data_IF_383022159478
#
_entry.id   IF_383022159478
#
_cell.length_a   1.000
_cell.length_b   1.000
_cell.length_c   1.000
_cell.angle_alpha   90.00
_cell.angle_beta   90.00
_cell.angle_gamma   90.00
#
_symmetry.space_group_name_H-M   'P 1'
#
loop_
_entity.id
_entity.type
_entity.pdbx_description
1 polymer ?
#
# COMPACT_ATOMS: atom_id res chain seq x y z
N UNK A 1 -22.04 22.96 -23.57
CA UNK A 1 -22.94 21.58 -23.67
C UNK A 1 -24.32 21.71 -23.66
N UNK A 2 -25.05 21.03 -24.50
CA UNK A 2 -26.22 21.01 -24.71
C UNK A 2 -27.02 20.48 -23.91
N UNK A 3 -27.73 21.72 -22.75
CA UNK A 3 -28.49 21.44 -21.34
C UNK A 3 -29.80 20.10 -22.15
N UNK A 4 -29.24 19.37 -21.34
CA UNK A 4 -30.75 18.16 -21.10
C UNK A 4 -31.86 18.72 -20.57
N UNK A 5 -32.58 18.63 -21.20
CA UNK A 5 -34.16 18.55 -20.56
C UNK A 5 -34.45 18.69 -19.47
N UNK A 6 -34.98 19.34 -18.19
CA UNK A 6 -34.88 19.07 -17.15
C UNK A 6 -36.18 17.55 -17.04
N UNK A 7 -36.30 16.74 -15.89
CA UNK A 7 -36.54 15.52 -15.89
C UNK A 7 -38.00 15.80 -14.96
N UNK A 8 -39.26 16.43 -15.43
CA UNK A 8 -40.22 16.52 -14.68
C UNK A 8 -40.14 15.97 -13.46
N UNK A 9 -40.61 16.14 -12.19
CA UNK A 9 -40.95 15.34 -11.14
C UNK A 9 -40.23 15.41 -10.19
N UNK A 10 -38.68 15.07 -10.76
CA UNK A 10 -37.85 14.40 -9.39
C UNK A 10 -36.91 15.75 -8.85
N UNK A 11 -36.56 15.55 -7.54
CA UNK A 11 -35.62 16.67 -6.94
C UNK A 11 -34.26 16.75 -7.23
N UNK A 12 -33.77 16.45 -8.41
CA UNK A 12 -32.81 16.27 -8.95
C UNK A 12 -32.39 16.75 -10.44
N UNK A 13 -31.15 17.07 -10.33
CA UNK A 13 -30.37 17.67 -12.03
C UNK A 13 -29.54 16.85 -12.56
N UNK A 14 -29.50 15.98 -13.89
CA UNK A 14 -28.82 15.38 -14.26
C UNK A 14 -27.72 15.96 -14.70
N UNK A 15 -26.40 15.48 -14.64
CA UNK A 15 -25.22 15.91 -14.69
C UNK A 15 -24.97 15.49 -15.78
N UNK A 16 -24.97 14.24 -17.00
CA UNK A 16 -24.03 13.84 -18.04
C UNK A 16 -25.58 13.36 -18.59
N UNK A 17 -25.25 12.27 -19.52
CA UNK A 17 -26.34 11.62 -20.17
C UNK A 17 -27.41 11.27 -19.17
N UNK A 18 -28.31 11.11 -19.85
CA UNK A 18 -29.99 10.87 -19.60
C UNK A 18 -29.75 9.68 -18.85
N UNK A 19 -29.09 8.54 -19.19
CA UNK A 19 -28.78 6.99 -19.06
C UNK A 19 -28.32 7.14 -17.91
N UNK A 20 -28.06 7.96 -17.20
CA UNK A 20 -27.07 8.05 -16.09
C UNK A 20 -27.49 8.58 -14.83
N UNK A 21 -28.46 9.32 -15.46
CA UNK A 21 -29.05 10.54 -14.03
C UNK A 21 -29.14 10.26 -12.77
N UNK A 22 -29.32 8.77 -12.45
CA UNK A 22 -29.96 8.47 -10.96
C UNK A 22 -28.22 8.27 -10.35
N UNK A 23 -27.33 8.44 -10.64
CA UNK A 23 -26.06 8.36 -10.43
C UNK A 23 -25.17 9.44 -10.54
N UNK A 24 -25.63 10.05 -11.63
CA UNK A 24 -24.46 11.72 -11.78
C UNK A 24 -25.08 12.82 -11.69
N UNK A 25 -25.44 13.48 -10.56
CA UNK A 25 -26.64 14.38 -10.49
C UNK A 25 -26.78 15.04 -9.94
N UNK A 26 -27.15 16.41 -9.67
CA UNK A 26 -26.83 17.22 -8.62
C UNK A 26 -28.76 17.50 -7.74
N UNK A 27 -28.60 17.25 -6.48
CA UNK A 27 -29.89 17.35 -5.65
C UNK A 27 -30.01 17.90 -4.46
N UNK A 28 -31.05 18.22 -4.11
CA UNK A 28 -31.18 19.19 -2.69
C UNK A 28 -31.27 17.75 -1.13
N UNK A 29 -30.64 17.51 -0.26
CA UNK A 29 -30.67 17.22 0.95
C UNK A 29 -30.67 17.94 2.22
N UNK A 30 -31.97 18.33 2.40
CA UNK A 30 -32.27 19.50 3.68
C UNK A 30 -32.16 20.97 3.23
N UNK A 31 -31.36 21.42 3.31
CA UNK A 31 -30.65 22.96 3.18
C UNK A 31 -29.92 22.77 2.10
N UNK A 32 -28.58 21.92 2.14
CA UNK A 32 -27.66 21.44 1.42
C UNK A 32 -28.04 21.18 -0.34
N UNK A 33 -27.27 21.81 -1.09
CA UNK A 33 -26.64 20.86 -2.68
C UNK A 33 -25.80 19.93 -2.37
N UNK A 34 -26.15 18.78 -2.72
CA UNK A 34 -25.27 17.78 -3.17
C UNK A 34 -25.09 17.29 -4.43
N UNK A 35 -23.77 16.90 -4.97
CA UNK A 35 -23.61 16.40 -6.56
C UNK A 35 -23.25 14.49 -6.23
N UNK A 36 -23.94 14.12 -6.69
CA UNK A 36 -23.62 12.54 -6.32
C UNK A 36 -22.73 12.25 -8.18
N UNK A 37 -21.94 11.55 -7.80
CA UNK A 37 -21.10 10.85 -8.63
C UNK A 37 -21.47 9.68 -8.40
N UNK A 38 -21.67 8.22 -9.46
CA UNK A 38 -21.75 7.23 -9.09
C UNK A 38 -22.95 6.44 -7.85
N UNK A 39 -23.27 7.43 -7.36
CA UNK A 39 -24.66 7.39 -6.33
C UNK A 39 -24.03 7.66 -4.89
N UNK A 40 -22.78 7.93 -4.86
CA UNK A 40 -22.21 8.36 -3.63
C UNK A 40 -22.09 10.20 -3.44
N UNK A 41 -22.03 10.67 -2.89
CA UNK A 41 -22.05 12.42 -2.61
C UNK A 41 -20.65 12.77 -2.61
N UNK A 42 -19.80 13.61 -3.42
CA UNK A 42 -18.71 14.55 -3.82
C UNK A 42 -18.48 15.55 -3.68
N UNK A 43 -19.43 16.23 -3.81
CA UNK A 43 -19.81 17.66 -3.71
C UNK A 43 -20.57 17.78 -2.68
N UNK A 44 -20.31 18.96 -2.00
CA UNK A 44 -21.70 19.54 -1.00
C UNK A 44 -21.19 20.96 -0.96
N UNK A 45 -22.64 21.67 -1.30
CA UNK A 45 -22.68 23.32 -1.14
C UNK A 45 -23.06 23.45 -0.18
N UNK A 46 -22.59 24.10 0.94
CA UNK A 46 -22.76 24.76 2.10
C UNK A 46 -23.14 26.21 2.23
N UNK A 47 -23.93 26.61 2.59
CA UNK A 47 -24.55 27.86 2.94
C UNK A 47 -23.89 29.30 3.22
N UNK A 48 -22.59 28.46 3.62
CA UNK A 48 -21.76 30.11 3.82
C UNK A 48 -20.59 29.78 2.43
N UNK A 49 -20.86 29.63 1.34
CA UNK A 49 -19.87 29.46 -0.04
C UNK A 49 -18.75 28.93 0.18
N UNK A 50 -18.99 27.74 1.37
CA UNK A 50 -17.91 26.58 1.32
C UNK A 50 -18.60 25.96 0.44
N UNK A 51 -17.57 24.91 -0.28
CA UNK A 51 -17.62 23.27 -0.97
C UNK A 51 -17.31 22.34 -0.54
N UNK A 52 -17.21 20.93 0.52
CA UNK A 52 -16.82 19.93 0.76
C UNK A 52 -16.99 19.10 0.15
N UNK A 53 -15.37 18.90 -0.36
CA UNK A 53 -15.23 17.81 -1.29
C UNK A 53 -14.99 16.43 -0.39
N UNK A 54 -15.61 15.31 -1.10
CA UNK A 54 -15.12 13.99 -0.90
C UNK A 54 -15.48 13.23 0.88
N UNK A 55 -16.81 14.48 1.27
CA UNK A 55 -16.75 14.15 3.42
C UNK A 55 -16.55 12.84 3.66
N UNK A 56 -17.18 11.79 2.62
CA UNK A 56 -16.86 10.35 3.12
C UNK A 56 -15.48 9.68 3.00
N UNK A 57 -14.28 10.23 2.44
CA UNK A 57 -13.25 9.51 2.39
C UNK A 57 -13.19 8.72 1.67
N UNK A 58 -13.91 8.60 0.52
CA UNK A 58 -13.87 7.78 -0.27
C UNK A 58 -12.71 7.77 -1.52
N UNK A 59 -12.51 6.27 -1.83
CA UNK A 59 -11.51 6.53 -3.05
C UNK A 59 -11.41 7.48 -4.41
N UNK A 60 -11.49 8.53 -4.18
CA UNK A 60 -11.49 9.34 -5.71
C UNK A 60 -10.37 8.76 -6.97
N UNK A 61 -11.16 7.95 -8.04
CA UNK A 61 -10.48 7.77 -9.35
C UNK A 61 -10.62 8.45 -10.07
N UNK A 62 -10.04 8.18 -11.60
CA UNK A 62 -10.14 9.33 -12.59
C UNK A 62 -11.84 10.04 -12.40
N UNK A 63 -12.76 9.09 -12.98
CA UNK A 63 -14.25 9.55 -13.30
C UNK A 63 -14.93 10.48 -12.19
N UNK A 64 -14.36 10.42 -11.18
CA UNK A 64 -14.83 11.27 -9.58
C UNK A 64 -14.04 12.60 -9.86
N UNK A 65 -12.91 12.62 -9.91
CA UNK A 65 -12.33 13.57 -10.30
C UNK A 65 -12.50 14.22 -12.06
N UNK A 66 -13.15 13.57 -12.71
CA UNK A 66 -13.52 14.56 -13.77
C UNK A 66 -15.08 15.04 -13.49
N UNK A 67 -15.92 14.35 -12.25
CA UNK A 67 -16.85 15.33 -12.05
C UNK A 67 -16.61 16.21 -11.32
N UNK A 68 -15.27 16.65 -10.52
CA UNK A 68 -14.84 17.57 -9.88
C UNK A 68 -14.45 18.60 -10.69
N UNK A 69 -13.77 18.65 -12.17
CA UNK A 69 -13.45 19.41 -13.14
C UNK A 69 -14.41 19.61 -14.09
N UNK A 70 -15.62 18.58 -13.94
CA UNK A 70 -16.87 19.56 -14.84
C UNK A 70 -17.35 20.23 -14.10
N UNK A 71 -18.01 19.79 -12.63
CA UNK A 71 -18.90 20.58 -11.94
C UNK A 71 -18.37 21.79 -11.23
N UNK A 72 -16.79 21.52 -11.29
CA UNK A 72 -16.52 23.27 -10.33
C UNK A 72 -15.84 24.10 -11.74
N UNK A 73 -15.39 23.67 -12.94
CA UNK A 73 -14.39 23.80 -13.52
C UNK A 73 -12.87 23.44 -13.19
N UNK A 74 -12.86 22.59 -12.09
CA UNK A 74 -10.94 22.83 -11.76
C UNK A 74 -10.81 22.29 -12.93
N UNK A 75 -9.19 22.07 -12.42
CA UNK A 75 -8.35 20.89 -13.33
C UNK A 75 -8.09 20.19 -12.51
N UNK A 76 -8.49 18.85 -12.76
CA UNK A 76 -7.85 17.73 -11.42
C UNK A 76 -7.46 16.16 -12.28
N UNK A 77 -5.88 16.01 -11.96
CA UNK A 77 -5.42 14.96 -12.42
C UNK A 77 -5.11 13.89 -11.53
N UNK A 78 -4.72 12.90 -12.35
CA UNK A 78 -4.47 11.56 -11.44
C UNK A 78 -2.22 11.90 -11.55
N UNK A 79 -2.11 11.13 -10.23
CA UNK A 79 -0.84 11.25 -9.81
C UNK A 79 -0.45 9.66 -9.51
N UNK A 80 0.83 9.62 -9.61
CA UNK A 80 1.16 8.76 -9.18
C UNK A 80 1.70 7.98 -7.59
N UNK A 81 1.40 6.51 -7.07
CA UNK A 81 1.65 6.38 -5.67
C UNK A 81 0.19 6.87 -4.72
N UNK A 82 -1.01 6.33 -5.64
CA UNK A 82 -2.32 6.77 -4.59
C UNK A 82 -2.38 8.28 -4.57
N UNK A 83 -2.06 9.28 -5.35
CA UNK A 83 -2.46 10.74 -5.00
C UNK A 83 -2.73 11.22 -5.98
N UNK A 84 -3.43 12.59 -6.58
CA UNK A 84 -4.11 13.36 -6.98
C UNK A 84 -3.45 14.88 -7.47
N UNK A 85 -3.96 15.48 -7.89
CA UNK A 85 -3.64 17.32 -8.39
C UNK A 85 -4.77 17.87 -8.74
N UNK A 86 -5.18 19.17 -7.96
CA UNK A 86 -6.24 19.84 -8.02
C UNK A 86 -5.62 21.15 -8.20
N UNK A 87 -6.11 21.88 -9.34
CA UNK A 87 -5.50 23.12 -10.15
C UNK A 87 -6.39 24.05 -9.86
N UNK A 88 -5.78 25.69 -9.17
CA UNK A 88 -6.96 26.31 -8.33
C UNK A 88 -6.54 28.08 -8.78
N UNK A 89 -7.09 29.08 -8.34
CA UNK A 89 -6.79 30.16 -8.64
C UNK A 89 -6.64 30.26 -10.80
N UNK A 90 -7.84 29.85 -11.00
CA UNK A 90 -7.53 30.19 -12.55
C UNK A 90 -7.18 31.11 -13.24
N UNK A 91 -6.68 31.52 -14.14
CA UNK A 91 -6.24 32.94 -14.93
C UNK A 91 -6.58 33.13 -15.62
N UNK A 92 -7.56 34.43 -15.52
CA UNK A 92 -9.02 34.88 -16.78
C UNK A 92 -8.27 35.11 -18.43
N UNK A 93 -7.19 35.91 -18.19
CA UNK A 93 -6.27 36.46 -19.33
C UNK A 93 -5.15 35.20 -20.10
N UNK A 94 -5.00 34.06 -19.02
CA UNK A 94 -4.20 33.11 -19.92
C UNK A 94 -5.06 31.80 -19.44
N UNK A 95 -5.35 31.41 -20.80
CA UNK A 95 -5.94 30.11 -21.06
C UNK A 95 -5.46 29.15 -20.23
N UNK A 96 -5.97 27.68 -19.63
CA UNK A 96 -5.09 26.78 -18.81
C UNK A 96 -4.51 26.71 -17.88
N UNK A 97 -4.14 28.77 -17.75
CA UNK A 97 -2.82 28.32 -16.70
C UNK A 97 -3.48 28.73 -15.12
N UNK A 98 -3.00 28.15 -14.45
CA UNK A 98 -3.51 28.12 -12.59
C UNK A 98 -2.20 28.56 -11.72
N UNK A 99 -2.62 29.56 -11.08
CA UNK A 99 -1.85 29.80 -9.76
C UNK A 99 -1.27 28.67 -8.95
N UNK A 100 -1.94 28.17 -8.47
CA UNK A 100 -1.97 26.82 -7.56
C UNK A 100 -2.24 25.60 -7.86
N UNK A 101 -1.05 24.46 -7.71
CA UNK A 101 -1.01 23.23 -7.79
C UNK A 101 -1.14 22.19 -6.37
N UNK A 102 -2.01 21.50 -5.81
CA UNK A 102 -2.36 20.97 -4.90
C UNK A 102 -2.18 19.76 -5.26
N UNK A 103 -1.46 18.93 -4.35
CA UNK A 103 -1.87 17.48 -4.19
C UNK A 103 -2.33 17.16 -3.15
N UNK A 104 -3.07 15.85 -2.91
CA UNK A 104 -3.68 15.33 -1.94
C UNK A 104 -3.53 13.46 -2.42
N UNK A 105 -3.75 12.88 -1.12
CA UNK A 105 -4.18 11.43 -0.94
C UNK A 105 -5.50 11.24 -1.59
N UNK A 106 -5.86 9.93 -2.41
CA UNK A 106 -7.29 9.31 -3.05
C UNK A 106 -7.84 9.48 -1.99
N UNK A 107 -8.23 9.56 -0.58
CA UNK A 107 -8.87 9.60 0.32
C UNK A 107 -9.47 10.96 1.12
N UNK A 108 -8.30 12.15 0.57
CA UNK A 108 -8.64 12.81 1.39
C UNK A 108 -9.59 13.56 1.03
N UNK A 109 -10.40 14.27 2.39
CA UNK A 109 -11.49 15.25 1.91
C UNK A 109 -11.07 16.25 2.07
N UNK A 110 -11.41 17.87 1.49
CA UNK A 110 -10.88 19.06 1.49
C UNK A 110 -11.62 20.02 1.38
N UNK A 111 -11.86 21.43 1.34
CA UNK A 111 -12.76 22.26 1.10
C UNK A 111 -12.09 23.34 0.32
N UNK A 112 -12.98 23.53 -0.36
CA UNK A 112 -13.12 24.61 -2.15
C UNK A 112 -13.66 25.93 -0.93
N UNK A 113 -13.35 26.98 -1.11
CA UNK A 113 -14.05 28.21 -1.21
C UNK A 113 -13.66 29.29 -2.00
N UNK A 114 -14.67 30.07 -2.63
CA UNK A 114 -14.43 31.20 -3.70
C UNK A 114 -13.57 32.35 -3.24
N UNK A 115 -12.79 33.29 -4.25
CA UNK A 115 -12.28 34.39 -3.74
C UNK A 115 -12.41 34.99 -5.28
N UNK A 116 -11.71 36.22 -4.91
CA UNK A 116 -11.36 37.36 -6.37
C UNK A 116 -10.79 36.63 -7.33
N UNK A 117 -9.83 35.32 -7.20
CA UNK A 117 -8.69 34.64 -7.93
C UNK A 117 -10.28 33.44 -8.46
N UNK A 118 -11.32 33.49 -8.09
CA UNK A 118 -11.78 31.93 -8.17
C UNK A 118 -11.60 30.83 -7.04
N UNK A 119 -11.58 29.83 -7.49
CA UNK A 119 -11.87 28.50 -6.74
C UNK A 119 -10.12 28.45 -5.23
N UNK A 120 -9.87 28.48 -4.23
CA UNK A 120 -8.74 28.25 -3.83
C UNK A 120 -9.28 27.02 -2.35
N UNK A 121 -8.29 26.38 -2.19
CA UNK A 121 -8.14 25.86 -0.88
C UNK A 121 -8.00 26.46 0.01
N UNK A 122 -9.01 26.78 1.30
CA UNK A 122 -8.12 27.19 2.57
C UNK A 122 -7.00 26.63 3.37
N UNK A 123 -7.38 25.51 3.82
CA UNK A 123 -6.38 24.32 4.13
C UNK A 123 -5.87 23.31 3.74
N UNK A 124 -4.78 23.22 2.57
CA UNK A 124 -4.43 22.40 1.51
C UNK A 124 -3.41 21.30 3.07
N UNK A 125 -3.63 19.99 2.42
CA UNK A 125 -3.15 19.00 3.01
C UNK A 125 -1.64 19.16 3.46
N UNK A 126 -1.25 18.56 3.84
CA UNK A 126 0.42 18.89 4.67
C UNK A 126 0.48 16.70 3.84
N UNK A 127 1.48 16.98 3.26
CA UNK A 127 2.27 15.74 2.50
C UNK A 127 3.78 15.32 3.35
N UNK A 128 3.70 13.97 3.11
CA UNK A 128 5.33 13.41 4.22
C UNK A 128 5.88 12.77 3.03
N UNK A 129 7.23 12.38 2.96
CA UNK A 129 7.87 11.51 2.32
C UNK A 129 8.78 10.64 3.77
N UNK A 130 9.44 9.94 3.33
CA UNK A 130 10.46 9.28 3.84
C UNK A 130 11.69 9.09 3.22
N UNK A 131 12.66 10.30 4.19
CA UNK A 131 14.24 9.79 3.76
C UNK A 131 15.25 9.24 4.31
N UNK A 132 15.92 8.63 3.84
CA UNK A 132 17.19 7.41 4.08
C UNK A 132 17.72 8.33 4.72
N UNK A 133 18.38 7.98 6.43
CA UNK A 133 19.80 7.83 6.44
C UNK A 133 20.59 7.25 6.34
N UNK A 134 21.27 7.12 5.12
CA UNK A 134 22.21 6.41 4.66
C UNK A 134 23.22 5.93 5.89
N UNK A 135 23.92 6.36 6.76
CA UNK A 135 24.54 5.99 7.82
C UNK A 135 24.28 4.95 8.58
N UNK A 136 22.59 5.72 9.26
CA UNK A 136 22.35 4.85 10.29
C UNK A 136 21.91 3.60 9.60
N UNK A 137 21.16 3.80 8.07
CA UNK A 137 21.08 2.31 7.58
C UNK A 137 22.09 1.26 7.41
N UNK A 138 22.85 1.99 6.87
CA UNK A 138 24.66 1.43 6.83
C UNK A 138 25.27 0.65 8.47
N UNK A 139 25.01 1.48 9.09
CA UNK A 139 25.45 1.28 10.76
C UNK A 139 24.56 -0.36 11.03
N UNK A 140 23.19 -0.03 11.01
CA UNK A 140 22.20 -0.79 10.75
C UNK A 140 22.27 -2.26 10.21
N UNK A 141 23.25 -2.50 8.76
CA UNK A 141 23.13 -3.47 8.31
C UNK A 141 24.50 -4.00 8.67
N UNK A 142 25.28 -3.62 9.25
CA UNK A 142 26.86 -3.97 9.89
C UNK A 142 26.47 -4.64 10.70
N UNK A 143 25.16 -4.24 11.77
CA UNK A 143 24.97 -5.20 13.03
C UNK A 143 24.26 -6.49 12.91
N UNK A 144 23.80 -6.78 11.25
CA UNK A 144 23.39 -8.43 11.33
C UNK A 144 24.58 -8.44 9.84
N UNK A 145 25.55 -8.15 10.07
CA UNK A 145 26.48 -8.79 8.70
C UNK A 145 26.82 -10.18 9.06
N UNK A 146 27.14 -10.67 10.31
CA UNK A 146 27.53 -12.02 10.32
C UNK A 146 26.22 -13.15 10.00
N UNK A 147 24.81 -12.50 10.37
CA UNK A 147 23.28 -13.03 9.88
C UNK A 147 23.69 -13.35 8.47
N UNK A 148 23.92 -12.15 8.05
CA UNK A 148 23.90 -12.31 6.38
C UNK A 148 24.86 -12.93 5.73
N UNK A 149 26.52 -13.07 5.97
CA UNK A 149 26.88 -14.05 5.87
C UNK A 149 27.01 -15.16 6.07
N UNK A 150 26.03 -15.85 7.04
CA UNK A 150 25.24 -17.16 7.01
C UNK A 150 24.44 -17.78 6.42
N UNK A 151 23.44 -16.48 5.88
CA UNK A 151 22.45 -17.09 4.72
C UNK A 151 23.05 -17.06 3.62
N UNK A 152 24.28 -16.22 3.22
CA UNK A 152 24.59 -16.36 1.96
C UNK A 152 25.20 -17.53 1.76
N UNK A 153 26.26 -18.43 3.11
CA UNK A 153 26.62 -19.56 2.60
C UNK A 153 25.35 -20.52 3.15
N UNK A 154 24.48 -20.37 3.69
CA UNK A 154 23.48 -21.47 3.60
C UNK A 154 22.79 -21.43 2.00
N UNK A 155 22.45 -20.66 1.69
CA UNK A 155 21.66 -20.75 -0.08
C UNK A 155 22.87 -21.03 -0.78
N UNK A 156 24.36 -21.38 -0.54
CA UNK A 156 24.79 -21.81 -1.23
C UNK A 156 25.11 -23.23 -1.15
N UNK A 157 24.97 -23.85 0.24
CA UNK A 157 25.29 -24.92 0.42
C UNK A 157 23.59 -25.81 -0.15
N UNK A 158 22.62 -25.14 0.08
CA UNK A 158 21.58 -25.93 -0.31
C UNK A 158 21.32 -25.92 -1.85
N UNK A 159 20.84 -27.27 -2.37
CA UNK A 159 20.29 -27.07 -3.87
C UNK A 159 19.51 -26.25 -4.27
N UNK A 160 20.77 -25.72 -5.28
CA UNK A 160 19.63 -24.68 -6.36
C UNK A 160 19.11 -25.35 -7.20
N UNK A 161 17.66 -25.83 -7.24
CA UNK A 161 17.21 -26.60 -8.11
C UNK A 161 16.29 -25.95 -9.56
N UNK A 162 16.95 -26.20 -10.37
CA UNK A 162 16.08 -25.20 -12.06
C UNK A 162 14.80 -26.13 -11.82
N UNK A 163 13.63 -25.04 -10.83
CA UNK A 163 12.49 -25.51 -10.83
C UNK A 163 12.00 -25.50 -12.16
N UNK A 164 12.33 -26.80 -13.02
CA UNK A 164 11.08 -26.53 -14.28
C UNK A 164 9.54 -26.44 -14.50
N UNK A 165 9.17 -25.34 -13.89
CA UNK A 165 7.82 -25.69 -13.38
C UNK A 165 6.43 -25.85 -14.55
N UNK A 166 7.32 -26.17 -16.08
CA UNK A 166 6.42 -27.86 -16.57
C UNK A 166 4.98 -27.26 -16.56
N UNK A 167 4.63 -25.85 -17.08
CA UNK A 167 3.12 -25.45 -17.12
C UNK A 167 2.90 -25.37 -18.69
N UNK A 168 1.90 -26.93 -18.82
CA UNK A 168 1.99 -26.93 -20.39
C UNK A 168 0.80 -26.22 -21.16
N UNK A 169 1.17 -24.67 -21.31
CA UNK A 169 0.39 -24.06 -22.03
C UNK A 169 1.01 -22.40 -21.78
N UNK A 170 2.22 -22.77 -21.13
CA UNK A 170 3.32 -21.25 -21.48
C UNK A 170 4.57 -21.47 -21.82
N UNK A 171 4.73 -21.74 -23.09
CA UNK A 171 5.80 -22.02 -23.75
C UNK A 171 7.13 -20.98 -23.72
N UNK A 172 7.33 -20.99 -22.38
CA UNK A 172 8.86 -20.35 -21.22
C UNK A 172 9.04 -21.29 -20.17
N UNK A 173 9.81 -22.60 -20.08
CA UNK A 173 10.40 -22.70 -18.91
C UNK A 173 10.91 -21.55 -18.25
N UNK A 174 10.71 -20.85 -17.32
CA UNK A 174 11.11 -20.12 -16.37
C UNK A 174 12.08 -20.66 -14.99
N UNK A 175 13.34 -21.21 -15.17
CA UNK A 175 14.34 -21.83 -14.48
C UNK A 175 14.60 -20.64 -13.32
N UNK A 176 14.38 -20.65 -12.08
CA UNK A 176 14.39 -19.84 -10.84
C UNK A 176 15.28 -20.51 -10.09
N UNK A 177 16.50 -20.04 -9.89
CA UNK A 177 17.21 -20.28 -8.80
C UNK A 177 16.05 -20.19 -7.45
N UNK A 178 16.35 -20.77 -6.73
CA UNK A 178 15.16 -21.26 -5.54
C UNK A 178 15.97 -21.87 -4.22
N UNK A 179 15.77 -21.17 -3.15
CA UNK A 179 15.91 -21.63 -2.20
C UNK A 179 15.10 -22.44 -1.33
N UNK A 180 15.34 -23.75 -1.06
CA UNK A 180 14.01 -24.59 -0.43
C UNK A 180 14.37 -24.91 0.95
N UNK A 181 12.83 -24.42 1.62
CA UNK A 181 12.73 -25.04 3.10
C UNK A 181 11.66 -26.05 2.84
N UNK A 182 12.10 -27.44 3.47
CA UNK A 182 10.97 -28.58 3.94
C UNK A 182 10.05 -28.41 5.20
N UNK A 183 9.00 -28.28 5.06
CA UNK A 183 7.75 -28.64 5.79
C UNK A 183 7.99 -28.72 7.58
N UNK A 184 8.80 -30.06 7.41
CA UNK A 184 9.30 -30.69 8.62
C UNK A 184 10.25 -29.76 9.10
N UNK A 185 11.48 -29.63 8.22
CA UNK A 185 12.35 -28.61 9.27
C UNK A 185 12.27 -27.33 9.65
N UNK A 186 11.34 -26.62 9.15
CA UNK A 186 10.38 -25.23 9.70
C UNK A 186 9.67 -25.31 10.28
N UNK A 187 9.39 -26.77 10.85
CA UNK A 187 7.84 -27.32 12.31
C UNK A 187 9.22 -27.74 13.18
N UNK A 188 10.15 -28.11 13.10
CA UNK A 188 11.14 -28.62 14.13
C UNK A 188 11.83 -27.17 14.56
N UNK A 189 12.40 -26.02 13.75
CA UNK A 189 12.97 -24.96 13.95
C UNK A 189 11.83 -23.82 14.96
N UNK A 190 10.62 -23.88 14.30
CA UNK A 190 10.04 -23.05 14.51
C UNK A 190 8.21 -23.17 15.39
N UNK A 191 8.11 -24.54 15.34
CA UNK A 191 7.21 -25.27 15.93
C UNK A 191 5.73 -25.60 14.80
N UNK A 192 4.76 -26.30 14.89
CA UNK A 192 3.92 -27.21 14.16
C UNK A 192 3.11 -25.79 13.48
N UNK A 193 2.99 -24.67 15.17
CA UNK A 193 1.84 -23.79 14.60
C UNK A 193 2.84 -22.87 13.97
N UNK A 194 3.70 -22.84 12.98
CA UNK A 194 4.37 -21.69 12.66
C UNK A 194 5.02 -22.07 11.06
N UNK A 195 4.57 -23.30 10.38
CA UNK A 195 5.27 -23.37 9.30
C UNK A 195 3.92 -23.77 8.04
N UNK A 196 2.72 -24.09 8.83
CA UNK A 196 0.82 -24.01 7.93
C UNK A 196 0.69 -23.01 7.69
N UNK A 197 1.35 -21.40 8.51
CA UNK A 197 0.78 -21.05 8.86
C UNK A 197 1.02 -18.74 8.09
N UNK A 198 2.17 -18.82 7.08
CA UNK A 198 2.48 -17.56 6.87
C UNK A 198 3.20 -17.28 5.48
N UNK A 199 1.48 -16.91 4.56
CA UNK A 199 1.89 -16.37 3.37
C UNK A 199 1.70 -15.54 4.01
N UNK A 200 1.81 -13.90 4.01
CA UNK A 200 1.51 -12.92 4.35
C UNK A 200 0.51 -12.66 3.22
N UNK A 201 -0.60 -12.45 3.21
CA UNK A 201 -1.33 -12.50 1.77
C UNK A 201 -1.04 -10.90 1.25
N UNK A 202 -0.59 -9.83 2.19
CA UNK A 202 -0.06 -8.38 1.84
C UNK A 202 0.90 -8.21 2.47
N UNK A 203 2.04 -7.46 2.07
CA UNK A 203 3.02 -6.52 2.73
C UNK A 203 2.17 -5.99 3.80
N UNK A 204 2.66 -5.41 4.81
CA UNK A 204 2.94 -4.10 5.77
C UNK A 204 2.40 -3.03 5.78
N UNK A 205 2.94 -2.51 4.10
CA UNK A 205 2.97 -1.88 2.90
C UNK A 205 1.62 -0.72 2.64
N UNK A 206 0.56 -1.86 2.89
CA UNK A 206 -0.66 -1.17 2.37
C UNK A 206 -1.54 -0.55 3.93
N UNK A 207 -2.00 0.70 3.67
CA UNK A 207 -2.77 1.02 4.79
C UNK A 207 -3.57 -0.11 5.26
N UNK A 208 -4.62 -1.11 4.36
CA UNK A 208 -5.22 -1.81 5.10
C UNK A 208 -4.57 -3.03 5.80
N UNK A 209 -3.30 -3.17 5.82
CA UNK A 209 -2.84 -4.14 6.65
C UNK A 209 -2.79 -3.96 8.10
N UNK A 210 -2.85 -2.53 8.59
CA UNK A 210 -3.20 -2.01 10.08
C UNK A 210 -4.31 -2.33 10.43
N UNK A 211 -5.39 -2.92 10.31
CA UNK A 211 -6.93 -2.77 9.88
C UNK A 211 -7.10 -4.57 9.66
N UNK A 212 -6.56 -5.27 8.65
CA UNK A 212 -6.52 -6.50 8.08
C UNK A 212 -6.40 -7.66 9.27
N UNK A 213 -6.95 -8.28 9.70
CA UNK A 213 -6.18 -9.42 10.69
C UNK A 213 -5.28 -10.31 9.51
N UNK A 214 -4.08 -10.63 10.38
CA UNK A 214 -3.54 -11.49 9.84
C UNK A 214 -3.84 -12.96 9.53
N UNK A 215 -4.13 -12.88 8.10
CA UNK A 215 -5.21 -14.16 7.60
C UNK A 215 -4.88 -14.97 6.51
N UNK A 216 -5.15 -16.26 6.64
CA UNK A 216 -4.62 -17.05 5.76
C UNK A 216 -4.74 -17.27 4.24
N UNK A 217 -3.77 -17.52 3.38
CA UNK A 217 -4.03 -17.70 2.06
C UNK A 217 -3.59 -18.91 1.50
N UNK A 218 -3.59 -20.22 2.03
CA UNK A 218 -4.18 -21.51 1.16
C UNK A 218 -4.34 -22.26 1.85
N UNK A 219 -5.46 -22.81 1.27
CA UNK A 219 -5.84 -24.57 2.01
C UNK A 219 -6.10 -24.45 3.32
N UNK A 220 -7.15 -23.91 3.83
CA UNK A 220 -8.18 -24.47 5.06
C UNK A 220 -7.30 -24.50 6.50
N UNK A 221 -6.58 -24.41 6.55
CA UNK A 221 -5.72 -24.78 8.19
C UNK A 221 -5.88 -22.78 8.56
N UNK A 222 -5.99 -23.02 10.30
CA UNK A 222 -6.31 -22.52 11.24
C UNK A 222 -5.86 -22.05 12.49
N UNK A 223 -4.84 -20.68 11.90
CA UNK A 223 -3.67 -20.26 12.98
C UNK A 223 -4.13 -20.14 14.16
N UNK A 224 -3.19 -21.06 15.19
CA UNK A 224 -3.33 -21.74 16.56
C UNK A 224 -2.93 -20.53 17.34
N UNK A 225 -3.64 -19.86 18.22
CA UNK A 225 -2.49 -19.10 19.21
C UNK A 225 -3.21 -17.73 19.60
N UNK A 226 -2.08 -16.48 19.87
CA UNK A 226 -1.90 -15.69 20.06
C UNK A 226 -2.08 -14.66 19.06
N UNK A 227 -1.76 -14.94 17.98
CA UNK A 227 -1.69 -14.38 16.51
C UNK A 227 -2.90 -14.33 15.65
N UNK A 228 -4.00 -14.74 16.07
CA UNK A 228 -4.87 -14.47 15.29
C UNK A 228 -5.63 -12.96 15.55
N UNK A 229 -5.06 -12.70 16.51
CA UNK A 229 -5.81 -11.72 17.08
C UNK A 229 -5.09 -10.26 16.79
N UNK A 230 -4.12 -10.15 15.87
CA UNK A 230 -3.19 -9.69 15.21
C UNK A 230 -3.55 -9.12 13.94
N UNK A 231 -3.36 -7.94 13.71
CA UNK A 231 -3.49 -7.38 12.31
C UNK A 231 -1.87 -7.98 11.07
N UNK A 232 -2.49 -8.10 10.00
CA UNK A 232 -0.64 -8.17 9.50
C UNK A 232 0.41 -7.41 9.40
N UNK A 233 -0.05 -6.32 10.10
CA UNK A 233 1.03 -5.06 10.61
C UNK A 233 1.58 -5.53 11.91
N UNK A 234 0.93 -5.83 13.18
CA UNK A 234 1.52 -5.89 14.36
C UNK A 234 2.11 -7.80 14.29
N UNK A 235 1.64 -8.73 13.10
CA UNK A 235 2.17 -9.49 13.30
C UNK A 235 3.54 -9.27 12.96
N UNK A 236 3.69 -8.75 11.50
CA UNK A 236 5.01 -7.99 10.95
C UNK A 236 6.44 -7.95 11.77
N UNK A 237 6.01 -6.54 12.63
CA UNK A 237 6.58 -5.75 13.50
C UNK A 237 7.11 -6.51 14.66
N UNK A 238 6.39 -7.82 15.20
CA UNK A 238 6.78 -8.68 16.43
C UNK A 238 8.13 -9.59 15.65
N UNK A 239 7.33 -9.99 14.28
CA UNK A 239 8.87 -11.41 13.51
C UNK A 239 9.52 -10.36 13.25
N UNK A 240 9.79 -9.45 12.59
CA UNK A 240 11.12 -8.00 12.98
C UNK A 240 11.82 -8.03 14.16
N UNK A 241 11.06 -7.59 15.61
CA UNK A 241 11.78 -7.50 16.85
C UNK A 241 12.42 -9.09 16.84
N UNK A 242 11.56 -9.88 16.54
CA UNK A 242 12.07 -11.62 17.13
C UNK A 242 13.33 -11.65 16.47
N UNK A 243 13.39 -11.48 14.89
CA UNK A 243 14.32 -11.64 13.91
C UNK A 243 15.76 -10.78 15.04
N UNK A 244 15.44 -9.47 15.28
CA UNK A 244 16.57 -8.56 15.23
C UNK A 244 17.16 -9.46 17.06
N UNK A 245 16.27 -9.22 17.77
CA UNK A 245 16.82 -10.39 18.76
C UNK A 245 17.67 -11.33 18.86
N UNK A 246 17.23 -12.58 17.58
CA UNK A 246 18.03 -13.49 17.34
C UNK A 246 19.43 -13.59 16.77
N UNK A 247 19.42 -12.19 15.91
CA UNK A 247 20.69 -11.87 15.34
C UNK A 247 21.45 -11.46 16.32
N UNK A 248 21.17 -10.21 16.68
CA UNK A 248 22.33 -9.94 18.23
C UNK A 248 22.12 -10.86 19.13
N UNK A 249 21.35 -11.68 19.22
CA UNK A 249 21.72 -12.68 20.55
C UNK A 249 23.60 -13.25 20.45
N UNK A 250 23.88 -13.68 19.11
CA UNK A 250 25.06 -14.27 19.25
C UNK A 250 25.24 -15.76 19.11
N UNK A 251 23.88 -16.00 19.22
CA UNK A 251 23.79 -17.36 19.19
C UNK A 251 23.62 -17.88 17.72
N UNK A 252 24.81 -19.03 17.37
CA UNK A 252 24.44 -19.19 15.52
C UNK A 252 23.93 -19.95 15.65
N UNK A 253 23.03 -21.00 17.00
CA UNK A 253 21.72 -21.97 16.78
C UNK A 253 20.63 -21.18 16.02
N UNK A 254 20.39 -19.78 16.65
CA UNK A 254 19.50 -18.96 16.37
C UNK A 254 19.62 -18.85 15.06
N UNK A 255 20.32 -18.59 13.90
CA UNK A 255 20.70 -17.78 12.47
C UNK A 255 19.47 -18.82 11.89
N UNK A 256 19.44 -20.38 11.75
CA UNK A 256 18.72 -20.95 11.00
C UNK A 256 17.09 -20.42 11.24
N UNK A 257 17.06 -20.30 12.57
CA UNK A 257 15.60 -19.70 12.68
C UNK A 257 15.40 -17.99 12.29
N UNK A 258 16.41 -17.59 12.39
CA UNK A 258 16.22 -16.05 11.79
C UNK A 258 15.68 -15.96 10.45
N UNK A 259 17.06 -16.96 9.86
CA UNK A 259 16.44 -17.08 8.10
C UNK A 259 14.95 -17.45 7.84
N UNK A 260 14.43 -18.40 8.77
CA UNK A 260 12.85 -18.95 8.27
C UNK A 260 12.11 -17.80 8.39
N UNK A 261 12.28 -16.93 9.45
CA UNK A 261 11.81 -15.57 9.67
C UNK A 261 11.86 -14.71 8.17
N UNK A 262 12.70 -14.43 7.72
CA UNK A 262 13.16 -13.87 6.59
C UNK A 262 12.38 -14.59 5.24
N UNK A 263 12.29 -15.59 5.47
CA UNK A 263 11.58 -16.17 4.34
C UNK A 263 10.13 -16.38 3.95
N UNK A 264 9.65 -16.12 5.51
CA UNK A 264 8.20 -15.74 5.64
C UNK A 264 7.90 -14.90 5.63
N UNK A 265 8.63 -13.54 5.63
CA UNK A 265 8.45 -12.21 5.40
C UNK A 265 8.84 -11.75 3.63
N UNK A 266 8.94 -13.04 2.89
CA UNK A 266 9.48 -12.69 1.72
C UNK A 266 8.27 -12.55 0.77
N UNK A 267 7.86 -12.09 -0.23
CA UNK A 267 6.80 -11.35 -1.50
C UNK A 267 6.51 -12.55 -1.76
N UNK A 268 7.25 -13.22 -2.11
CA UNK A 268 6.84 -14.30 -3.32
C UNK A 268 7.64 -15.86 -2.69
N UNK A 269 7.34 -16.08 -1.68
CA UNK A 269 7.29 -16.89 -1.20
C UNK A 269 6.17 -18.42 -2.04
N UNK A 270 6.62 -19.28 -3.04
CA UNK A 270 5.87 -20.28 -3.57
C UNK A 270 5.73 -21.78 -2.90
N UNK A 271 4.61 -21.62 -2.34
CA UNK A 271 4.69 -23.03 -1.74
C UNK A 271 3.99 -24.16 -2.86
N UNK A 272 4.77 -25.24 -3.00
CA UNK A 272 4.53 -26.07 -3.75
C UNK A 272 4.52 -27.49 -3.59
N UNK A 273 3.30 -28.05 -3.12
CA UNK A 273 3.74 -29.82 -3.13
C UNK A 273 4.55 -30.26 -3.82
N UNK A 274 5.37 -31.26 -3.43
CA UNK A 274 6.40 -31.61 -4.17
C UNK A 274 5.18 -33.87 -4.37
N UNK A 275 5.24 -33.60 -5.34
CA UNK A 275 4.74 -35.03 -5.74
C UNK A 275 5.37 -36.15 -5.54
N UNK A 276 6.42 -35.89 -5.42
CA UNK A 276 7.73 -37.51 -5.23
C UNK A 276 7.47 -37.47 -3.74
N UNK A 277 7.47 -36.22 -2.90
CA UNK A 277 7.70 -37.00 -1.35
C UNK A 277 6.37 -37.03 -0.54
N UNK A 278 4.99 -36.68 -0.99
CA UNK A 278 3.98 -36.34 -0.11
C UNK A 278 4.24 -34.94 0.96
N UNK A 279 5.15 -34.01 0.24
CA UNK A 279 5.23 -33.05 1.93
C UNK A 279 5.35 -31.93 1.27
N UNK A 280 5.31 -30.69 1.92
CA UNK A 280 5.03 -29.43 1.10
C UNK A 280 6.29 -28.86 1.45
N UNK A 281 6.89 -28.21 0.41
CA UNK A 281 7.85 -27.47 0.58
C UNK A 281 7.89 -25.56 -0.04
N UNK A 282 8.50 -25.07 0.57
CA UNK A 282 8.32 -23.55 0.33
C UNK A 282 9.55 -23.31 -0.65
N UNK A 283 9.80 -22.89 -1.87
CA UNK A 283 10.25 -22.17 -2.83
C UNK A 283 10.76 -20.31 -2.69
N UNK A 284 11.97 -20.31 -2.62
CA UNK A 284 11.69 -18.52 -2.58
C UNK A 284 13.47 -18.08 -3.65
N UNK A 285 12.69 -17.39 -4.62
CA UNK A 285 14.01 -16.89 -5.29
C UNK A 285 14.90 -16.33 -4.58
N UNK A 286 16.28 -16.68 -4.64
CA UNK A 286 17.37 -15.67 -3.88
C UNK A 286 17.35 -14.65 -3.98
N UNK A 287 16.92 -13.05 -4.85
CA UNK A 287 16.80 -12.22 -4.73
C UNK A 287 15.87 -11.25 -3.82
N UNK A 288 14.68 -12.44 -4.05
CA UNK A 288 13.81 -12.06 -3.11
C UNK A 288 13.58 -11.70 -1.52
N UNK A 289 14.84 -13.04 -0.98
CA UNK A 289 15.31 -13.31 0.04
C UNK A 289 16.30 -12.30 0.54
N UNK A 290 17.39 -11.86 -0.41
CA UNK A 290 17.73 -10.66 0.26
C UNK A 290 17.14 -8.94 0.28
N UNK A 291 16.66 -9.17 -0.67
CA UNK A 291 15.03 -8.36 -0.54
C UNK A 291 14.94 -8.09 0.76
N UNK A 292 13.55 -9.30 1.23
CA UNK A 292 13.47 -9.31 2.49
C UNK A 292 14.20 -9.12 3.91
N UNK A 293 15.60 -9.42 3.46
CA UNK A 293 16.25 -9.23 4.82
C UNK A 293 16.46 -7.78 4.93
N UNK A 294 16.52 -7.17 3.92
CA UNK A 294 16.74 -5.91 4.01
C UNK A 294 15.75 -4.70 4.40
N UNK A 295 14.81 -5.86 4.14
CA UNK A 295 12.97 -4.88 4.28
C UNK A 295 13.39 -5.14 5.90
N UNK A 296 13.07 -6.50 6.37
CA UNK A 296 12.38 -6.97 7.69
C UNK A 296 14.04 -5.75 9.09
N UNK A 297 15.20 -5.92 8.67
CA UNK A 297 15.95 -5.20 8.96
C UNK A 297 15.54 -3.34 9.05
N UNK A 298 15.48 -2.55 8.04
CA UNK A 298 15.39 -1.40 7.99
C UNK A 298 13.63 -0.96 8.59
N UNK A 299 12.81 -1.95 8.13
CA UNK A 299 11.64 -1.84 9.34
C UNK A 299 11.71 -1.84 10.56
N UNK A 300 12.37 -2.96 11.27
CA UNK A 300 12.87 -2.77 12.71
C UNK A 300 13.22 -1.85 13.48
N UNK A 301 14.53 -1.23 12.40
CA UNK A 301 15.33 0.04 12.66
C UNK A 301 14.59 1.22 12.23
N UNK A 302 13.15 1.37 11.84
CA UNK A 302 12.80 2.04 10.94
C UNK A 302 12.78 3.86 11.48
N UNK A 303 12.75 3.52 12.79
CA UNK A 303 12.56 5.21 13.31
C UNK A 303 14.27 6.01 13.21
N UNK A 304 15.13 4.99 13.25
CA UNK A 304 17.07 4.89 13.11
C UNK A 304 17.29 5.68 11.89
N UNK A 305 16.48 4.44 11.28
CA UNK A 305 16.82 4.63 9.46
C UNK A 305 16.20 5.93 8.55
N UNK A 306 15.06 5.94 8.99
CA UNK A 306 14.10 7.06 8.28
C UNK A 306 14.09 8.34 8.93
N UNK A 307 14.10 9.60 8.18
CA UNK A 307 13.26 10.58 8.50
C UNK A 307 12.27 10.88 7.90
N UNK A 308 10.84 11.28 9.05
CA UNK A 308 9.57 12.16 8.09
C UNK A 308 10.10 13.63 7.33
N UNK A 309 10.12 13.93 6.48
CA UNK A 309 10.01 15.41 5.44
C UNK A 309 8.76 15.84 5.18
N UNK A 310 8.38 16.99 5.26
CA UNK A 310 7.53 17.74 5.60
C UNK A 310 7.77 17.80 3.36
N UNK A 311 7.01 17.92 2.62
CA UNK A 311 7.11 17.83 1.26
C UNK A 311 6.13 19.07 0.43
N UNK A 312 6.76 19.95 -0.08
CA UNK A 312 5.89 21.58 -0.06
C UNK A 312 4.95 21.24 -0.94
N UNK A 313 4.22 22.03 -1.19
CA UNK A 313 2.66 21.58 -1.56
C UNK A 313 2.65 21.60 -3.16
N UNK A 314 1.86 20.91 -3.55
CA UNK A 314 2.75 20.72 -4.94
C UNK A 314 3.19 20.39 -5.80
N UNK A 315 3.70 19.51 -4.82
CA UNK A 315 5.11 18.17 -5.60
C UNK A 315 4.25 16.96 -4.67
N UNK A 316 5.13 16.48 -5.64
CA UNK A 316 4.19 14.47 -5.36
C UNK A 316 5.31 13.95 -4.34
N UNK A 317 4.86 13.63 -3.06
CA UNK A 317 5.91 12.84 -2.51
C UNK A 317 6.46 11.10 -3.30
N UNK A 318 7.20 11.24 -2.98
CA UNK A 318 8.30 9.71 -4.22
C UNK A 318 7.84 8.51 -3.20
N UNK A 319 7.54 8.17 -2.40
CA UNK A 319 7.28 7.33 -1.26
C UNK A 319 8.20 6.34 -1.54
N UNK A 320 9.21 6.52 -1.71
CA UNK A 320 10.13 5.30 -2.81
C UNK A 320 10.35 4.24 -1.32
N UNK A 321 10.58 4.85 0.22
CA UNK A 321 10.88 4.32 1.29
C UNK A 321 9.76 4.05 2.41
N UNK A 322 8.50 4.46 2.25
CA UNK A 322 7.06 4.33 2.65
C UNK A 322 6.99 2.64 2.68
N UNK A 323 7.68 1.82 2.25
CA UNK A 323 7.65 -0.09 2.36
C UNK A 323 8.81 -0.20 3.26
N UNK A 324 9.51 0.58 3.37
CA UNK A 324 11.02 0.01 4.31
C UNK A 324 10.20 0.33 6.41
N UNK A 325 9.18 1.21 6.50
CA UNK A 325 9.10 1.72 8.00
C UNK A 325 8.02 1.47 8.42
N UNK A 326 7.59 1.30 9.70
CA UNK A 326 6.12 1.30 10.81
C UNK A 326 5.57 2.05 10.41
N UNK A 327 4.79 2.51 10.19
CA UNK A 327 3.78 3.65 10.36
C UNK A 327 3.31 3.74 12.15
N UNK A 328 3.77 4.99 12.49
CA UNK A 328 3.46 4.78 13.86
C UNK A 328 1.93 4.80 14.07
N UNK A 329 1.52 3.92 14.99
CA UNK A 329 0.56 3.66 15.57
C UNK A 329 -0.08 4.70 16.71
#
# INVERSE_FOLDING_TARGET
MDKTAPTKGEDYVPLGDRRYHGYHNMRRVGEDYVVCAFGHYIIRYMPDDTVLINERGMYLDKAFLDTLTQVLGLVCGNEHNGKFTVYTGKVPSEGNKFRHRHVFYRRSKFTLTTNEGGWHVPDPPVLYTHHLNRTAANNVRETVKEFREYMERMIKVRETVNVDMGLPNMGSSIAFISYIVHEDEAVEALGKSYVTWIKLVNKPTATESLVKPASKSFYGYTLEGIDQTLTEWEFYERRAKQFMEMVQSGDYDQFYKAMLIVVVCSDRTRVHRMSVFHKDAWFIGLPNLLDALDEIILKAKSRECFKLVQVPQGTVPSDQYEKYVFWPT
#
